data_IF_221833484527
#
_entry.id   IF_221833484527
#
_cell.length_a   1.000
_cell.length_b   1.000
_cell.length_c   1.000
_cell.angle_alpha   90.00
_cell.angle_beta   90.00
_cell.angle_gamma   90.00
#
_symmetry.space_group_name_H-M   'P 1'
#
loop_
_entity.id
_entity.type
_entity.pdbx_description
1 polymer ?
#
# COMPACT_ATOMS: atom_id res chain seq x y z
N UNK A 1 8.59 -4.99 -3.97
CA UNK A 1 8.00 -5.67 -5.19
C UNK A 1 9.38 -5.68 -6.33
N UNK A 2 9.71 -6.68 -7.24
CA UNK A 2 10.34 -7.13 -7.96
C UNK A 2 9.73 -6.97 -9.59
N UNK A 3 9.75 -5.82 -10.06
CA UNK A 3 9.01 -5.81 -11.58
C UNK A 3 9.59 -7.03 -12.43
N UNK A 4 8.75 -7.88 -13.59
CA UNK A 4 9.24 -8.43 -14.06
C UNK A 4 10.23 -8.29 -15.23
N UNK A 5 10.55 -6.83 -15.77
CA UNK A 5 11.64 -6.81 -16.60
C UNK A 5 13.12 -6.29 -16.09
N UNK A 6 12.70 -6.70 -14.45
CA UNK A 6 13.93 -6.08 -13.48
C UNK A 6 15.13 -7.20 -13.76
N UNK A 7 16.35 -6.51 -14.21
CA UNK A 7 17.33 -7.48 -14.30
C UNK A 7 17.87 -7.97 -13.13
N UNK A 8 18.11 -7.24 -12.32
CA UNK A 8 18.27 -7.99 -11.01
C UNK A 8 17.20 -7.95 -9.74
N UNK A 9 17.04 -8.53 -8.83
CA UNK A 9 15.83 -8.67 -7.80
C UNK A 9 16.43 -7.72 -6.95
N UNK A 10 17.52 -7.42 -6.25
CA UNK A 10 17.89 -6.15 -5.38
C UNK A 10 17.20 -4.66 -5.67
N UNK A 11 16.10 -4.86 -6.71
CA UNK A 11 15.94 -3.53 -6.99
C UNK A 11 14.66 -3.28 -6.27
N UNK A 12 14.23 -4.59 -5.84
CA UNK A 12 13.01 -4.81 -4.96
C UNK A 12 12.39 -4.11 -3.53
N UNK A 13 13.95 -3.78 -3.15
CA UNK A 13 14.22 -3.27 -1.68
C UNK A 13 13.76 -1.75 -1.64
N UNK A 14 13.51 -1.10 -3.02
CA UNK A 14 13.33 0.51 -2.96
C UNK A 14 11.73 -0.16 -3.66
N UNK A 15 11.11 -0.94 -3.50
CA UNK A 15 10.03 -0.72 -4.19
C UNK A 15 8.41 -2.00 -2.99
N UNK A 16 9.32 -1.37 -1.81
CA UNK A 16 8.12 -1.69 -0.38
C UNK A 16 6.63 -1.28 -0.81
N UNK A 17 7.11 0.16 -1.02
CA UNK A 17 5.92 0.62 -0.76
C UNK A 17 5.55 1.67 -2.42
N UNK A 18 4.54 1.80 -3.09
CA UNK A 18 4.73 2.30 -4.27
C UNK A 18 3.14 3.04 -3.83
N UNK A 19 3.72 4.58 -4.59
CA UNK A 19 2.91 5.52 -4.86
C UNK A 19 2.18 5.28 -5.77
N UNK A 20 1.04 5.45 -5.25
CA UNK A 20 -0.39 5.33 -6.22
C UNK A 20 -0.66 6.67 -7.18
N UNK A 21 -0.06 7.66 -6.89
CA UNK A 21 -0.21 8.83 -7.71
C UNK A 21 0.33 8.42 -9.63
N UNK A 22 -0.81 8.32 -10.15
CA UNK A 22 -0.51 7.70 -11.33
C UNK A 22 0.32 6.40 -11.93
N UNK A 23 -0.61 5.65 -10.50
CA UNK A 23 0.00 4.47 -10.65
C UNK A 23 -0.29 3.73 -12.24
N UNK A 24 -0.94 4.15 -12.85
CA UNK A 24 -1.43 3.10 -14.18
C UNK A 24 -1.07 3.85 -15.03
N UNK A 25 0.02 4.98 -14.99
CA UNK A 25 0.98 5.42 -16.03
C UNK A 25 2.03 4.87 -15.76
N UNK A 26 2.64 4.08 -14.42
CA UNK A 26 3.88 3.56 -14.63
C UNK A 26 4.01 2.48 -14.86
N UNK A 27 5.50 2.36 -15.61
CA UNK A 27 5.88 1.25 -16.13
C UNK A 27 6.23 -0.11 -14.79
N UNK A 28 6.70 0.28 -13.81
CA UNK A 28 6.63 -1.04 -12.98
C UNK A 28 5.35 -1.06 -12.48
N UNK A 29 4.63 -0.50 -12.73
CA UNK A 29 3.08 -0.88 -11.36
C UNK A 29 2.20 -0.79 -12.50
N UNK A 30 1.74 -0.45 -13.58
CA UNK A 30 0.54 -0.57 -14.29
C UNK A 30 -0.15 -1.48 -14.48
N UNK A 31 1.49 -2.82 -14.68
CA UNK A 31 0.31 -3.95 -15.19
C UNK A 31 0.17 -5.00 -14.24
N UNK A 32 0.69 -4.63 -12.95
CA UNK A 32 0.36 -5.57 -11.74
C UNK A 32 -0.70 -4.92 -11.09
N UNK A 33 -1.09 -3.59 -11.29
CA UNK A 33 -2.50 -2.95 -10.77
C UNK A 33 -3.80 -3.15 -11.68
N UNK A 34 -3.60 -3.55 -13.19
CA UNK A 34 -4.61 -4.21 -13.49
C UNK A 34 -5.14 -5.10 -13.02
N UNK A 35 -4.61 -6.59 -13.30
CA UNK A 35 -4.44 -7.73 -12.84
C UNK A 35 -3.81 -8.66 -12.13
N UNK A 36 -3.21 -7.67 -10.67
CA UNK A 36 -2.60 -8.33 -9.62
C UNK A 36 -2.82 -7.84 -8.38
N UNK A 37 -3.80 -7.13 -8.52
CA UNK A 37 -4.23 -6.75 -6.94
C UNK A 37 -4.50 -7.61 -5.99
N UNK A 38 -4.09 -7.31 -4.55
CA UNK A 38 -3.95 -8.17 -3.80
C UNK A 38 -4.17 -7.29 -2.10
N UNK A 39 -5.06 -8.32 -1.35
CA UNK A 39 -5.20 -7.70 0.20
C UNK A 39 -4.43 -7.76 1.06
N UNK A 40 -3.50 -6.93 1.65
CA UNK A 40 -2.30 -7.11 2.47
C UNK A 40 -3.18 -7.11 3.94
N UNK A 41 -3.45 -8.52 4.73
CA UNK A 41 -3.91 -8.10 5.84
C UNK A 41 -3.10 -7.99 7.05
N UNK A 42 -3.44 -6.90 8.02
CA UNK A 42 -2.44 -6.29 9.24
C UNK A 42 -3.31 -5.77 10.34
N UNK A 43 -2.91 -6.33 11.34
CA UNK A 43 -3.12 -5.57 12.72
C UNK A 43 -2.98 -4.62 13.36
N UNK A 44 -1.86 -3.53 12.09
CA UNK A 44 -1.39 -2.55 12.72
C UNK A 44 0.06 -2.16 12.40
N UNK A 45 0.32 -0.58 11.95
CA UNK A 45 1.72 -0.35 11.15
C UNK A 45 2.30 0.58 12.22
N UNK A 46 3.15 0.72 11.88
CA UNK A 46 4.47 1.97 12.68
C UNK A 46 4.87 3.04 11.46
N UNK A 47 4.46 3.95 11.79
CA UNK A 47 4.88 5.09 11.13
C UNK A 47 5.93 6.11 12.11
N UNK A 48 7.29 6.85 11.74
CA UNK A 48 8.17 7.82 12.60
C UNK A 48 7.66 8.70 12.26
N UNK A 49 7.63 9.78 13.49
CA UNK A 49 7.76 11.06 13.25
C UNK A 49 8.88 11.57 13.87
N UNK A 50 9.40 12.25 13.01
CA UNK A 50 10.46 13.31 13.46
C UNK A 50 10.63 14.13 14.41
N UNK A 51 11.24 14.49 15.46
CA UNK A 51 11.51 15.48 16.42
C UNK A 51 12.58 15.94 16.54
N UNK A 52 12.51 17.22 17.76
CA UNK A 52 14.06 17.23 18.01
C UNK A 52 14.97 16.70 18.68
N UNK A 53 14.22 15.40 19.18
CA UNK A 53 15.11 14.32 20.39
C UNK A 53 15.65 13.22 19.30
N UNK A 54 15.30 13.37 18.12
CA UNK A 54 15.31 11.88 16.80
C UNK A 54 14.27 11.32 16.30
N UNK A 55 13.94 10.03 15.79
CA UNK A 55 12.65 9.48 15.68
C UNK A 55 11.95 8.80 16.49
N UNK A 56 10.93 9.06 16.81
CA UNK A 56 9.59 8.61 17.28
C UNK A 56 9.02 7.73 16.69
N UNK A 57 8.50 6.15 16.97
CA UNK A 57 7.99 5.28 16.43
C UNK A 57 6.22 5.67 17.04
N UNK A 58 5.69 5.75 15.77
CA UNK A 58 4.03 5.68 16.02
C UNK A 58 3.43 4.22 15.98
N UNK A 59 2.76 3.37 16.57
CA UNK A 59 1.57 2.56 15.83
C UNK A 59 0.60 2.77 16.02
N UNK A 60 0.05 2.55 15.13
CA UNK A 60 -1.19 2.39 13.95
C UNK A 60 -1.93 1.30 14.19
N UNK A 61 -3.24 1.45 14.97
CA UNK A 61 -4.37 0.33 15.00
C UNK A 61 -5.83 0.71 14.19
N UNK A 62 -6.47 -0.18 14.38
CA UNK A 62 -7.92 0.02 14.57
C UNK A 62 -8.24 0.30 15.18
N UNK A 63 -9.51 1.09 15.80
CA UNK A 63 -10.11 1.48 16.85
C UNK A 63 -10.69 -0.31 16.83
N UNK A 64 -10.70 -0.62 18.41
CA UNK A 64 -11.52 -2.40 18.72
C UNK A 64 -10.19 -3.14 17.84
N UNK A 65 -9.23 -2.96 17.62
CA UNK A 65 -8.14 -3.87 17.13
C UNK A 65 -8.36 -5.19 16.52
N UNK A 66 -9.26 -4.40 15.80
CA UNK A 66 -9.70 -5.28 14.62
C UNK A 66 -8.74 -5.02 13.58
N UNK A 67 -8.64 -6.31 12.40
CA UNK A 67 -7.35 -6.34 11.92
C UNK A 67 -8.44 -5.29 10.56
N UNK A 68 -7.40 -5.30 9.48
CA UNK A 68 -7.50 -4.16 8.58
C UNK A 68 -6.58 -4.66 7.06
N UNK A 69 -6.86 -4.16 5.92
CA UNK A 69 -5.81 -4.92 4.84
C UNK A 69 -5.52 -3.58 3.93
N UNK A 70 -4.57 -3.72 3.90
CA UNK A 70 -3.51 -2.44 2.64
C UNK A 70 -3.94 -3.11 1.50
N UNK A 71 -4.30 -1.96 0.61
CA UNK A 71 -4.48 -2.20 -0.73
C UNK A 71 -2.92 -2.31 -1.52
N UNK A 72 -2.93 -3.59 -1.94
CA UNK A 72 -1.34 -4.39 -2.48
C UNK A 72 -1.43 -4.45 -3.91
N UNK A 73 -0.56 -4.11 -4.56
CA UNK A 73 -0.31 -5.09 -5.87
C UNK A 73 1.22 -6.04 -5.50
N UNK A 74 1.11 -7.34 -6.98
CA UNK A 74 2.04 -8.12 -6.49
C UNK A 74 2.84 -8.58 -8.34
N UNK A 75 3.76 -9.10 -8.05
CA UNK A 75 4.60 -9.41 -9.50
C UNK A 75 5.03 -10.87 -9.24
N UNK A 76 5.25 -11.51 -10.42
CA UNK A 76 6.58 -12.81 -10.72
C UNK A 76 7.49 -12.09 -11.52
N UNK A 77 8.89 -12.44 -10.60
CA UNK A 77 10.43 -12.15 -11.43
C UNK A 77 10.57 -13.64 -11.78
N UNK A 78 10.61 -14.28 -12.80
CA UNK A 78 11.53 -15.25 -13.28
C UNK A 78 12.59 -15.49 -13.77
N UNK A 79 13.56 -14.43 -13.74
CA UNK A 79 14.75 -14.59 -14.42
C UNK A 79 15.78 -15.33 -13.41
N UNK A 80 15.77 -15.78 -11.94
CA UNK A 80 16.61 -16.66 -10.96
C UNK A 80 16.33 -17.96 -10.70
N UNK A 81 16.62 -18.75 -10.63
CA UNK A 81 16.75 -19.91 -10.45
C UNK A 81 15.40 -20.55 -9.84
N UNK A 82 14.54 -19.80 -9.28
CA UNK A 82 13.02 -19.97 -8.87
C UNK A 82 12.44 -18.74 -9.07
N UNK A 83 10.53 -19.02 -9.43
CA UNK A 83 10.14 -17.73 -9.52
C UNK A 83 9.79 -16.68 -8.10
N UNK A 84 10.22 -15.56 -7.96
CA UNK A 84 10.14 -14.67 -7.18
C UNK A 84 9.34 -13.98 -7.27
N UNK A 85 7.86 -14.41 -5.61
CA UNK A 85 6.53 -13.72 -5.84
C UNK A 85 6.78 -12.40 -5.23
N UNK A 86 6.60 -11.42 -5.89
CA UNK A 86 6.77 -10.32 -4.44
C UNK A 86 5.59 -9.22 -4.16
N UNK A 87 5.40 -8.80 -3.28
CA UNK A 87 4.05 -7.30 -3.31
C UNK A 87 4.66 -6.23 -2.84
N UNK A 88 3.49 -4.92 -3.52
CA UNK A 88 3.74 -3.42 -2.39
C UNK A 88 2.61 -2.75 -2.44
N UNK A 89 3.37 -2.46 -1.15
CA UNK A 89 2.01 -1.91 -0.59
C UNK A 89 1.55 -0.56 -1.33
N UNK A 90 0.31 0.14 -1.51
CA UNK A 90 0.15 1.34 -2.02
C UNK A 90 -0.14 2.27 -0.82
N UNK A 91 0.68 3.32 -1.14
CA UNK A 91 0.45 4.65 -0.15
C UNK A 91 0.25 5.77 -1.26
N UNK A 92 -0.62 6.72 -0.69
CA UNK A 92 -1.35 7.97 -1.08
C UNK A 92 -0.52 9.33 -0.31
N UNK A 93 -0.67 10.32 -0.89
CA UNK A 93 -0.87 11.31 -0.30
C UNK A 93 -1.64 11.51 1.19
N UNK A 94 -1.01 12.07 1.99
CA UNK A 94 -2.41 12.61 2.84
C UNK A 94 -3.44 13.54 2.87
N UNK A 95 -4.21 13.04 2.07
CA UNK A 95 -5.69 14.17 2.10
C UNK A 95 -6.32 14.00 3.75
N UNK A 96 -7.19 14.65 3.76
CA UNK A 96 -8.09 15.03 4.78
C UNK A 96 -8.68 13.35 5.26
N UNK A 97 -8.99 12.84 4.56
CA UNK A 97 -9.92 11.66 4.86
C UNK A 97 -9.25 10.41 4.48
N UNK A 98 -9.26 10.14 6.33
CA UNK A 98 -9.07 8.47 6.66
C UNK A 98 -10.53 8.13 6.65
N UNK A 99 -11.28 7.59 5.05
CA UNK A 99 -12.37 7.42 5.10
C UNK A 99 -12.99 5.73 5.99
N UNK A 100 -13.47 5.54 6.60
CA UNK A 100 -13.78 4.94 7.14
C UNK A 100 -13.89 3.40 6.01
N UNK A 101 -13.05 2.17 5.99
CA UNK A 101 -12.95 1.38 4.85
C UNK A 101 -13.80 0.64 5.24
N UNK A 102 -15.10 0.21 4.09
CA UNK A 102 -16.12 -0.81 4.10
C UNK A 102 -15.68 -1.96 3.59
N UNK A 103 -16.67 -3.12 4.34
CA UNK A 103 -16.23 -4.62 3.33
C UNK A 103 -16.16 -4.53 1.92
N UNK A 104 -17.66 -3.69 1.63
CA UNK A 104 -17.38 -3.44 -0.22
C UNK A 104 -16.38 -3.28 -0.57
N UNK A 105 -15.49 -2.25 0.24
CA UNK A 105 -14.53 -1.45 -0.81
C UNK A 105 -13.40 -2.96 -1.04
N UNK A 106 -13.24 -3.82 -0.21
CA UNK A 106 -12.76 -4.84 -0.46
C UNK A 106 -12.99 -5.39 -1.36
N UNK A 107 -14.39 -5.81 -1.71
CA UNK A 107 -14.53 -6.46 -2.83
C UNK A 107 -14.20 -5.91 -4.29
N UNK A 108 -15.34 -4.39 -4.41
CA UNK A 108 -14.33 -3.36 -5.41
C UNK A 108 -12.29 -3.99 -5.89
N UNK A 109 -11.99 -3.61 -4.72
CA UNK A 109 -10.61 -4.09 -4.59
C UNK A 109 -9.99 -5.18 -5.59
N UNK A 110 -10.72 -6.46 -5.27
CA UNK A 110 -10.48 -7.87 -5.57
C UNK A 110 -11.29 -8.57 -6.60
N UNK A 111 -12.10 -7.51 -7.27
CA UNK A 111 -12.70 -7.66 -8.45
C UNK A 111 -12.27 -7.50 -9.71
N UNK A 112 -11.43 -8.38 -10.62
CA UNK A 112 -10.66 -8.33 -11.64
C UNK A 112 -11.61 -7.49 -12.96
N UNK A 113 -12.81 -7.22 -13.20
CA UNK A 113 -13.60 -6.84 -13.75
C UNK A 113 -13.23 -5.40 -14.05
N UNK A 114 -13.34 -4.79 -12.67
CA UNK A 114 -13.39 -3.84 -12.10
C UNK A 114 -12.07 -2.84 -12.07
N UNK A 115 -12.22 -1.98 -13.45
CA UNK A 115 -11.22 -1.26 -14.34
C UNK A 115 -11.34 0.00 -13.73
N UNK A 116 -11.83 0.88 -13.24
CA UNK A 116 -11.80 2.10 -12.81
C UNK A 116 -11.37 2.88 -11.38
N UNK A 117 -10.33 3.32 -12.33
CA UNK A 117 -8.90 3.42 -11.60
C UNK A 117 -9.24 4.82 -10.27
N UNK A 118 -10.30 5.79 -11.01
CA UNK A 118 -11.00 6.46 -9.81
C UNK A 118 -11.25 6.14 -8.65
N UNK A 119 -12.29 5.35 -8.98
CA UNK A 119 -13.34 4.43 -7.57
C UNK A 119 -12.10 3.35 -7.02
N UNK A 120 -10.88 2.74 -8.06
CA UNK A 120 -10.30 1.82 -7.16
C UNK A 120 -9.30 2.59 -6.53
N UNK A 121 -8.81 4.10 -6.58
CA UNK A 121 -8.78 4.68 -5.34
C UNK A 121 -8.73 5.75 -4.61
N UNK A 122 -9.96 5.40 -4.80
CA UNK A 122 -11.18 5.76 -3.75
C UNK A 122 -11.70 5.09 -2.52
N UNK A 123 -11.61 3.87 -2.77
CA UNK A 123 -11.71 2.35 -2.14
C UNK A 123 -11.11 2.19 -1.07
N UNK A 124 -9.74 2.24 -1.11
CA UNK A 124 -8.64 1.87 -0.72
C UNK A 124 -8.59 2.61 0.91
N UNK A 125 -7.54 1.56 1.97
CA UNK A 125 -6.67 1.96 2.94
C UNK A 125 -5.69 2.21 2.52
N UNK A 126 -5.08 3.66 1.59
CA UNK A 126 -3.54 3.88 1.62
C UNK A 126 -3.37 4.06 2.74
N UNK A 127 -1.41 3.81 2.94
CA UNK A 127 -0.82 4.20 4.05
C UNK A 127 -0.46 5.76 3.80
N UNK A 128 -0.99 6.69 4.58
CA UNK A 128 -0.76 8.30 4.36
C UNK A 128 0.69 8.07 4.91
N UNK A 129 1.43 8.25 3.83
CA UNK A 129 2.95 8.81 4.61
C UNK A 129 2.55 10.69 4.63
N UNK A 130 2.94 10.45 6.30
CA UNK A 130 2.49 11.84 6.61
C UNK A 130 3.80 12.98 6.48
N UNK A 131 3.51 13.80 6.23
CA UNK A 131 4.23 15.30 6.41
C UNK A 131 3.30 16.48 7.17
N UNK A 132 3.13 16.61 8.13
CA UNK A 132 2.17 17.48 8.83
C UNK A 132 0.84 17.12 9.50
N UNK A 133 0.96 16.78 11.07
CA UNK A 133 -0.07 16.82 11.26
C UNK A 133 -1.73 16.48 11.13
N UNK A 134 -2.29 15.88 12.83
CA UNK A 134 -3.66 15.63 12.93
C UNK A 134 -4.30 14.08 12.54
N UNK A 135 -3.86 12.93 13.47
CA UNK A 135 -4.92 12.35 13.86
C UNK A 135 -3.54 11.94 15.40
N UNK A 136 -4.55 11.66 16.43
CA UNK A 136 -4.08 11.38 17.98
C UNK A 136 -3.71 10.30 18.09
N UNK A 137 -2.47 9.90 18.65
CA UNK A 137 -2.56 8.87 19.41
C UNK A 137 -3.16 8.67 20.83
N UNK A 138 -4.35 7.85 21.22
CA UNK A 138 -4.27 8.24 22.68
C UNK A 138 -3.38 8.10 23.14
N UNK A 139 -2.96 8.27 24.50
CA UNK A 139 -1.93 8.06 25.20
C UNK A 139 -2.80 7.02 25.88
N UNK A 140 -1.98 6.14 26.90
CA UNK A 140 -2.10 5.17 27.29
C UNK A 140 -3.52 5.31 28.43
#
# INVERSE_FOLDING_TARGET
>A
MVPYWAKDPKIGYKMINGRSEGIDKKSSFKNAFKKRRVLIPCSGFYEWKQSDEGKLPYRFIMKGQKPFAFAGIWETWTKGEFPLHSCSILTTQPNGVTKSVHESDYDIWMDPEYDDISSLMNSLFLMKRRRGTNTVCPPW
#
